data_IF_936096152214
#
_entry.id   IF_936096152214
#
_cell.length_a   1.000
_cell.length_b   1.000
_cell.length_c   1.000
_cell.angle_alpha   90.00
_cell.angle_beta   90.00
_cell.angle_gamma   90.00
#
_symmetry.space_group_name_H-M   'P 1'
#
loop_
_entity.id
_entity.type
_entity.pdbx_description
1 polymer ?
#
# COMPACT_ATOMS: atom_id res chain seq x y z
N UNK A 1 -8.47 -28.37 -8.98
CA UNK A 1 -7.12 -29.76 -8.54
C UNK A 1 -5.99 -28.69 -8.20
N UNK A 2 -5.64 -27.84 -8.66
CA UNK A 2 -4.61 -26.78 -8.71
C UNK A 2 -4.72 -25.74 -7.56
N UNK A 3 -5.67 -25.37 -7.67
CA UNK A 3 -6.24 -24.20 -6.56
C UNK A 3 -6.10 -24.83 -5.40
N UNK A 4 -6.53 -25.83 -5.10
CA UNK A 4 -6.35 -26.55 -3.22
C UNK A 4 -5.09 -26.98 -3.13
N UNK A 5 -4.01 -27.28 -3.81
CA UNK A 5 -2.57 -27.33 -3.30
C UNK A 5 -1.93 -26.53 -2.92
N UNK A 6 -2.63 -24.88 -3.41
CA UNK A 6 -1.50 -23.68 -3.53
C UNK A 6 -2.14 -23.23 -1.75
N UNK A 7 -3.19 -23.37 -1.76
CA UNK A 7 -3.94 -22.94 -0.40
C UNK A 7 -3.26 -23.96 0.86
N UNK A 8 -2.94 -25.42 0.49
CA UNK A 8 -2.74 -26.43 1.72
C UNK A 8 -0.98 -26.00 1.91
N UNK A 9 -0.37 -25.12 1.26
CA UNK A 9 1.46 -24.79 1.10
C UNK A 9 1.22 -23.50 1.77
N UNK A 10 0.39 -22.51 1.58
CA UNK A 10 0.73 -20.81 1.76
C UNK A 10 1.47 -20.58 2.94
N UNK A 11 2.65 -19.88 2.70
CA UNK A 11 3.24 -19.33 3.75
C UNK A 11 3.09 -18.00 4.28
N UNK A 12 2.47 -17.25 4.71
CA UNK A 12 2.43 -16.23 4.97
C UNK A 12 3.08 -15.95 6.50
N UNK A 13 3.05 -14.70 6.31
CA UNK A 13 4.13 -14.10 7.90
C UNK A 13 3.26 -12.87 8.48
N UNK A 14 2.92 -12.76 9.76
CA UNK A 14 2.25 -11.53 10.38
C UNK A 14 3.33 -10.82 10.93
N UNK A 15 3.62 -9.84 10.70
CA UNK A 15 4.71 -9.08 11.64
C UNK A 15 4.17 -7.80 12.20
N UNK A 16 4.18 -7.84 13.34
CA UNK A 16 3.68 -6.20 14.11
C UNK A 16 5.30 -5.31 14.55
N UNK A 17 4.99 -4.16 14.71
CA UNK A 17 5.96 -3.19 14.67
C UNK A 17 5.56 -1.99 15.54
N UNK A 18 6.13 -2.03 16.78
CA UNK A 18 5.74 -0.98 18.06
C UNK A 18 6.45 0.77 17.66
N UNK A 19 6.41 0.89 16.55
CA UNK A 19 7.25 1.93 15.83
C UNK A 19 5.93 3.42 15.98
N UNK A 20 4.81 3.36 16.22
CA UNK A 20 3.95 4.30 16.42
C UNK A 20 3.68 4.83 17.58
N UNK A 21 3.06 5.50 18.00
CA UNK A 21 3.08 6.33 19.60
C UNK A 21 3.73 7.00 19.86
N UNK A 22 3.82 7.70 20.88
CA UNK A 22 5.12 8.82 21.59
C UNK A 22 4.84 10.29 20.52
N UNK A 23 6.22 10.08 20.18
CA UNK A 23 7.07 11.38 19.89
C UNK A 23 6.23 11.28 17.71
N UNK A 24 5.55 10.08 17.63
CA UNK A 24 5.39 10.05 16.34
C UNK A 24 3.56 10.83 16.45
N UNK A 25 2.99 10.57 17.86
CA UNK A 25 1.67 11.09 18.12
C UNK A 25 1.56 12.79 18.48
N UNK A 26 2.58 12.71 19.13
CA UNK A 26 3.06 14.25 19.64
C UNK A 26 3.27 15.32 18.94
N UNK A 27 3.83 14.53 17.60
CA UNK A 27 4.08 15.41 16.48
C UNK A 27 3.22 15.77 15.59
N UNK A 28 2.12 15.37 15.89
CA UNK A 28 0.48 15.66 14.88
C UNK A 28 0.37 17.34 14.78
N UNK A 29 0.99 18.08 15.61
CA UNK A 29 0.68 19.25 15.22
C UNK A 29 1.63 19.83 14.25
N UNK A 30 3.09 18.95 13.62
CA UNK A 30 3.87 19.50 12.96
C UNK A 30 3.41 19.09 11.31
N UNK A 31 3.42 19.83 10.36
CA UNK A 31 2.89 19.64 9.31
C UNK A 31 4.19 19.01 8.17
N UNK A 32 3.50 17.94 8.08
CA UNK A 32 4.29 16.68 7.41
C UNK A 32 3.36 16.53 6.11
N UNK A 33 4.13 15.27 5.39
CA UNK A 33 3.70 14.95 4.68
C UNK A 33 2.57 13.22 4.64
N UNK A 34 3.20 12.96 5.85
CA UNK A 34 2.58 12.02 6.55
C UNK A 34 1.47 11.52 6.39
N UNK A 35 0.90 10.17 6.27
CA UNK A 35 -0.56 10.04 6.53
C UNK A 35 -1.05 10.57 8.14
N UNK A 36 -1.82 10.49 8.39
CA UNK A 36 -2.87 11.20 9.55
C UNK A 36 -2.95 10.30 10.12
N UNK A 37 -3.25 8.66 9.98
CA UNK A 37 -3.62 7.49 10.69
C UNK A 37 -2.22 7.09 11.31
N UNK A 38 -1.06 7.53 11.05
CA UNK A 38 0.70 7.99 12.01
C UNK A 38 -0.06 8.53 12.96
N UNK A 39 -0.56 9.45 13.69
CA UNK A 39 -0.99 10.07 14.45
C UNK A 39 -1.93 9.51 15.82
N UNK A 40 -2.45 8.59 15.66
CA UNK A 40 -3.29 7.37 16.54
C UNK A 40 -3.05 6.29 16.44
N UNK A 41 -2.11 5.48 15.46
CA UNK A 41 -2.11 4.17 15.37
C UNK A 41 -1.14 4.00 16.73
N UNK A 42 -1.70 2.50 16.81
CA UNK A 42 -0.42 2.31 17.74
C UNK A 42 0.63 1.01 17.66
N UNK A 43 -0.06 0.36 16.26
CA UNK A 43 1.54 -0.56 15.84
C UNK A 43 1.08 -0.29 14.46
N UNK A 44 1.77 -0.60 13.82
CA UNK A 44 1.90 -0.97 12.01
C UNK A 44 1.87 -2.36 11.95
N UNK A 45 1.32 -2.88 11.30
CA UNK A 45 1.23 -4.76 11.12
C UNK A 45 1.30 -4.90 9.44
N UNK A 46 1.65 -6.17 9.25
CA UNK A 46 2.95 -6.18 7.81
C UNK A 46 2.14 -7.97 7.54
N UNK A 47 1.41 -8.55 6.57
CA UNK A 47 1.11 -9.86 6.27
C UNK A 47 1.84 -9.74 4.80
N UNK A 48 2.56 -10.43 5.17
CA UNK A 48 3.88 -10.97 3.84
C UNK A 48 3.40 -12.36 3.40
N UNK A 49 3.22 -12.62 2.11
CA UNK A 49 3.30 -14.20 1.13
C UNK A 49 4.44 -14.14 1.00
N UNK A 50 5.09 -15.45 0.81
CA UNK A 50 6.22 -15.44 0.67
C UNK A 50 6.45 -16.83 -0.61
N UNK A 51 7.36 -16.81 -1.38
CA UNK A 51 7.50 -17.64 -2.11
C UNK A 51 9.03 -18.13 -2.62
N UNK A 52 9.09 -19.43 -2.82
CA UNK A 52 10.64 -19.49 -3.68
C UNK A 52 11.17 -18.87 -5.09
N UNK A 53 12.13 -18.68 -5.49
CA UNK A 53 13.03 -18.66 -6.99
C UNK A 53 12.43 -19.79 -7.97
N UNK A 54 11.96 -21.44 -7.28
CA UNK A 54 11.45 -21.86 -8.41
C UNK A 54 9.70 -21.76 -8.69
N UNK A 55 8.87 -20.69 -7.62
CA UNK A 55 7.43 -20.75 -8.24
C UNK A 55 7.25 -19.71 -9.46
N UNK A 56 6.20 -20.94 -10.62
CA UNK A 56 6.06 -19.96 -11.41
C UNK A 56 5.08 -18.92 -11.30
N UNK A 57 5.42 -18.09 -12.34
CA UNK A 57 4.27 -16.81 -12.53
C UNK A 57 3.11 -16.90 -12.25
N UNK A 58 2.48 -18.17 -12.89
CA UNK A 58 0.87 -18.43 -12.14
C UNK A 58 0.54 -18.38 -11.29
N UNK A 59 1.69 -18.97 -10.37
CA UNK A 59 1.45 -19.22 -8.88
C UNK A 59 1.52 -18.00 -7.84
N UNK A 60 2.61 -17.38 -8.70
CA UNK A 60 2.59 -16.25 -7.93
C UNK A 60 1.81 -15.15 -8.14
N UNK A 61 0.71 -14.77 -9.49
CA UNK A 61 -0.25 -14.32 -9.59
C UNK A 61 -1.18 -14.19 -8.63
N UNK A 62 -1.94 -16.09 -8.61
CA UNK A 62 -2.66 -16.39 -7.35
C UNK A 62 -2.41 -16.50 -6.11
N UNK A 63 -1.13 -16.37 -5.63
CA UNK A 63 -0.90 -15.63 -4.60
C UNK A 63 -1.15 -14.26 -4.11
N UNK A 64 -0.56 -13.44 -5.44
CA UNK A 64 -1.28 -11.97 -5.33
C UNK A 64 -2.80 -11.68 -4.64
N UNK A 65 -3.66 -12.59 -6.31
CA UNK A 65 -5.04 -12.15 -5.86
C UNK A 65 -5.35 -12.68 -4.77
N UNK A 66 -4.90 -13.91 -3.87
CA UNK A 66 -5.41 -14.17 -2.80
C UNK A 66 -5.18 -13.24 -1.63
N UNK A 67 -4.34 -12.69 -1.81
CA UNK A 67 -3.78 -11.71 -0.50
C UNK A 67 -4.85 -10.47 -1.08
N UNK A 68 -5.25 -9.78 -1.86
CA UNK A 68 -6.25 -8.95 -2.39
C UNK A 68 -7.37 -9.48 -2.20
N UNK A 69 -7.92 -10.45 -2.37
CA UNK A 69 -9.18 -10.51 -2.34
C UNK A 69 -9.90 -11.68 -0.63
N UNK A 70 -8.09 -11.68 -0.15
CA UNK A 70 -9.08 -12.91 1.15
C UNK A 70 -8.15 -12.26 2.61
N UNK A 71 -6.89 -11.88 2.13
CA UNK A 71 -6.44 -11.27 3.13
C UNK A 71 -6.45 -10.13 3.47
N UNK A 72 -6.27 -9.03 2.71
CA UNK A 72 -6.29 -7.67 2.62
C UNK A 72 -8.03 -6.93 3.14
N UNK A 73 -9.17 -8.17 2.86
CA UNK A 73 -10.16 -7.18 3.12
C UNK A 73 -10.43 -7.62 4.91
N UNK A 74 -9.44 -8.58 5.34
CA UNK A 74 -9.74 -8.95 6.86
C UNK A 74 -8.56 -7.53 7.76
N UNK A 75 -7.62 -7.08 7.00
CA UNK A 75 -6.79 -6.65 7.57
C UNK A 75 -7.79 -5.37 7.28
N UNK A 76 -8.43 -4.84 7.04
CA UNK A 76 -9.04 -3.70 6.64
C UNK A 76 -10.26 -3.56 7.53
N UNK A 77 -11.31 -4.54 7.64
CA UNK A 77 -12.05 -4.64 8.81
C UNK A 77 -11.59 -4.79 10.28
N UNK A 78 -10.86 -4.93 10.55
CA UNK A 78 -10.02 -5.36 11.68
C UNK A 78 -8.80 -3.73 12.32
N UNK A 79 -8.66 -3.43 10.55
CA UNK A 79 -7.91 -1.46 11.14
C UNK A 79 -8.83 -0.92 11.22
N UNK A 80 -10.18 -0.89 10.54
CA UNK A 80 -11.52 0.57 10.79
C UNK A 80 -10.66 1.29 9.95
N UNK A 81 -12.24 2.43 9.75
CA UNK A 81 -12.05 3.29 8.35
C UNK A 81 -10.88 4.37 8.73
N UNK A 82 -10.40 4.25 9.89
CA UNK A 82 -10.03 5.71 10.20
C UNK A 82 -8.09 4.94 9.78
N UNK A 83 -7.81 3.90 9.63
CA UNK A 83 -6.51 2.62 9.27
C UNK A 83 -6.04 3.71 8.09
N UNK A 84 -4.58 3.15 7.98
CA UNK A 84 -4.10 3.54 6.75
C UNK A 84 -2.92 2.69 6.74
N UNK A 85 -2.57 2.45 4.78
CA UNK A 85 -1.25 1.46 4.86
C UNK A 85 0.18 2.17 4.88
N UNK A 86 1.63 1.70 5.23
CA UNK A 86 2.83 1.84 5.09
C UNK A 86 3.09 1.80 3.52
N UNK A 87 2.50 2.79 2.67
CA UNK A 87 3.30 2.50 0.98
C UNK A 87 4.60 1.97 0.52
N UNK A 88 5.90 2.07 1.58
CA UNK A 88 6.96 1.52 1.52
C UNK A 88 6.86 0.06 1.86
N UNK A 89 5.78 -0.49 2.49
CA UNK A 89 5.71 -2.18 2.93
C UNK A 89 4.16 -2.83 2.14
N UNK A 90 3.57 -1.81 1.05
CA UNK A 90 2.43 -2.58 0.99
C UNK A 90 1.90 -2.56 -0.73
N UNK A 91 1.12 -3.07 -1.10
CA UNK A 91 1.14 -3.82 -2.41
C UNK A 91 1.26 -2.59 -3.38
N UNK A 92 1.70 -2.49 -4.93
CA UNK A 92 2.38 -1.55 -5.83
C UNK A 92 0.55 -1.70 -6.49
N UNK A 93 -0.27 -2.43 -6.51
CA UNK A 93 -1.74 -2.49 -7.22
C UNK A 93 -2.55 -2.14 -5.78
N UNK A 94 -2.09 -1.48 -5.47
CA UNK A 94 -3.24 -1.03 -4.27
C UNK A 94 -4.45 0.07 -5.17
N UNK A 95 -5.80 -0.43 -5.27
CA UNK A 95 -6.50 0.72 -6.32
C UNK A 95 -6.55 1.80 -5.55
N UNK A 96 -7.16 2.01 -4.05
CA UNK A 96 -7.36 2.89 -3.50
C UNK A 96 -5.87 3.91 -2.82
N UNK A 97 -4.90 3.32 -3.64
CA UNK A 97 -3.97 4.16 -2.92
C UNK A 97 -3.54 5.55 -2.84
N UNK A 98 -4.47 6.44 -3.11
CA UNK A 98 -4.39 7.85 -3.01
C UNK A 98 -4.58 8.19 -1.35
N UNK A 99 -6.19 7.06 -1.10
CA UNK A 99 -6.47 7.16 0.54
C UNK A 99 -5.70 6.71 1.54
N UNK A 100 -5.31 4.80 0.95
CA UNK A 100 -4.99 4.08 1.85
C UNK A 100 -3.57 4.58 2.15
N UNK A 101 -2.85 5.54 1.07
CA UNK A 101 -0.94 5.53 1.88
C UNK A 101 -1.34 6.91 2.13
N UNK A 102 -1.96 7.86 1.65
CA UNK A 102 -1.77 9.76 1.61
C UNK A 102 -2.39 10.01 2.52
N UNK A 103 -3.68 9.35 2.12
CA UNK A 103 -5.32 9.86 2.98
C UNK A 103 -5.44 11.64 2.86
N UNK A 104 -5.94 12.30 3.75
CA UNK A 104 -6.42 13.70 3.72
C UNK A 104 -5.24 14.65 2.91
N UNK A 105 -3.53 14.53 2.62
CA UNK A 105 -2.64 14.76 2.56
C UNK A 105 -2.80 14.92 0.86
N UNK A 106 -3.36 14.05 0.16
CA UNK A 106 -3.25 13.43 -0.94
C UNK A 106 -3.54 14.66 -2.25
N UNK A 107 -4.66 15.19 -2.22
CA UNK A 107 -4.56 16.67 -3.13
C UNK A 107 -3.70 17.85 -2.80
N UNK A 108 -2.81 17.65 -1.60
CA UNK A 108 -1.81 18.73 -1.54
C UNK A 108 -0.71 18.01 -2.08
N UNK A 109 -0.21 17.22 -1.94
CA UNK A 109 0.92 16.38 -2.64
C UNK A 109 0.76 16.36 -4.10
N UNK A 110 -0.51 16.06 -5.06
CA UNK A 110 -0.67 16.05 -6.05
C UNK A 110 -0.38 17.51 -6.93
N UNK A 111 -0.93 18.90 -6.23
CA UNK A 111 -0.87 19.73 -6.55
C UNK A 111 0.56 20.00 -5.97
N UNK A 112 1.76 19.76 -5.40
CA UNK A 112 2.91 20.14 -5.39
C UNK A 112 3.84 19.32 -6.38
N UNK A 113 3.22 17.67 -6.82
CA UNK A 113 3.75 17.31 -7.71
C UNK A 113 3.78 17.75 -9.20
N UNK A 114 2.54 18.45 -9.30
CA UNK A 114 2.35 19.11 -10.71
C UNK A 114 2.96 20.50 -10.66
N UNK A 115 3.19 20.93 -9.57
CA UNK A 115 4.22 22.49 -9.73
C UNK A 115 5.84 22.12 -9.78
N UNK A 116 6.31 21.17 -9.26
CA UNK A 116 7.39 20.31 -9.19
C UNK A 116 8.12 19.50 -10.96
N UNK A 117 7.03 18.81 -11.34
CA UNK A 117 7.00 17.83 -12.15
C UNK A 117 5.96 17.67 -13.06
N UNK A 118 5.68 18.65 -13.45
CA UNK A 118 4.59 18.98 -14.64
C UNK A 118 4.45 18.18 -15.42
N UNK A 119 5.65 17.68 -15.72
CA UNK A 119 5.89 16.48 -17.43
C UNK A 119 5.42 15.24 -16.60
N UNK A 120 5.33 14.88 -15.23
CA UNK A 120 5.82 13.29 -14.55
C UNK A 120 6.58 12.76 -15.25
N UNK A 121 7.70 13.46 -14.99
CA UNK A 121 9.27 12.70 -15.52
C UNK A 121 9.82 11.35 -14.63
N UNK A 122 9.21 11.75 -13.15
CA UNK A 122 9.24 11.08 -12.38
C UNK A 122 8.01 10.24 -11.49
N UNK A 123 8.11 9.00 -12.17
CA UNK A 123 6.71 8.50 -11.83
C UNK A 123 6.97 6.89 -11.32
N UNK A 124 6.28 6.18 -10.25
CA UNK A 124 6.41 4.79 -9.36
C UNK A 124 4.65 4.28 -9.67
N UNK A 125 4.52 3.03 -9.33
CA UNK A 125 3.26 2.76 -9.18
C UNK A 125 2.95 2.83 -7.55
N UNK A 126 1.81 3.26 -7.37
CA UNK A 126 0.82 3.69 -6.46
C UNK A 126 1.33 4.74 -6.06
N UNK A 127 2.69 5.66 -6.65
CA UNK A 127 3.35 7.00 -6.47
C UNK A 127 1.53 8.23 -6.40
N UNK A 128 2.22 9.46 -5.94
CA UNK A 128 1.36 10.24 -5.82
C UNK A 128 1.85 11.24 -7.78
N UNK A 129 0.21 11.14 -8.33
CA UNK A 129 0.07 11.22 -9.65
C UNK A 129 0.42 10.31 -10.79
N UNK A 130 0.77 9.10 -10.20
CA UNK A 130 0.57 7.62 -11.07
C UNK A 130 -0.86 7.29 -11.89
N UNK A 131 -1.52 7.77 -11.07
CA UNK A 131 -3.31 7.05 -11.90
C UNK A 131 -3.43 7.81 -12.99
N UNK A 132 -2.64 9.53 -13.37
CA UNK A 132 -2.31 10.02 -14.81
C UNK A 132 -1.75 8.85 -15.86
N UNK A 133 -1.82 7.79 -15.82
CA UNK A 133 -0.90 6.76 -16.25
C UNK A 133 -1.58 5.25 -16.45
N UNK A 134 -1.31 4.63 -17.26
CA UNK A 134 -1.90 3.11 -17.17
C UNK A 134 -0.80 2.73 -16.80
N UNK A 135 -0.71 1.30 -16.33
CA UNK A 135 -0.72 0.20 -15.56
C UNK A 135 1.02 0.13 -15.50
N UNK A 136 1.50 0.58 -16.70
CA UNK A 136 3.14 0.27 -17.21
C UNK A 136 3.90 1.74 -17.56
N UNK A 137 3.29 2.42 -16.95
CA UNK A 137 3.56 3.81 -16.54
C UNK A 137 4.49 4.32 -17.53
N UNK A 138 4.25 4.03 -18.66
CA UNK A 138 4.92 4.33 -20.16
C UNK A 138 3.81 4.99 -21.15
N UNK A 139 2.51 5.09 -20.92
CA UNK A 139 1.27 5.82 -21.59
C UNK A 139 0.86 6.42 -20.44
N UNK A 140 0.65 7.82 -20.91
CA UNK A 140 0.17 8.63 -19.96
C UNK A 140 -2.14 8.53 -20.63
N UNK A 141 -3.26 8.82 -19.32
CA UNK A 141 -4.46 8.84 -19.79
C UNK A 141 -4.65 10.32 -20.27
N UNK A 142 -4.90 10.40 -21.26
CA UNK A 142 -5.69 11.50 -22.34
C UNK A 142 -6.85 11.84 -21.46
#
# INVERSE_FOLDING_TARGET
>A
LTSKVIYTTLRFRISTYLVAGGKVSENGHISSAIHLAWRTAKTHVVIANAWTDSTSLENIDLLRKHFQTQQLPILEDISGSAAGAYSNEADVLEEDFKTTFFGPNYAKLSAMKTKYDPNDLFIVGAGVGSERWYGTHTVRKI
#
